data_IF_505966159521
#
_entry.id   IF_505966159521
#
_cell.length_a   1.000
_cell.length_b   1.000
_cell.length_c   1.000
_cell.angle_alpha   90.00
_cell.angle_beta   90.00
_cell.angle_gamma   90.00
#
_symmetry.space_group_name_H-M   'P 1'
#
loop_
_entity.id
_entity.type
_entity.pdbx_description
1 polymer ?
#
# COMPACT_ATOMS: atom_id res chain seq x y z
N UNK A 1 -61.83 -60.09 3.25
CA UNK A 1 -62.52 -59.47 3.48
C UNK A 1 -61.90 -58.87 4.92
N UNK A 2 -61.60 -57.70 5.13
CA UNK A 2 -61.18 -56.82 6.30
C UNK A 2 -60.23 -56.06 6.46
N UNK A 3 -60.41 -54.68 5.94
CA UNK A 3 -59.75 -53.38 5.74
C UNK A 3 -59.52 -53.12 7.14
N UNK A 4 -58.38 -52.49 7.50
CA UNK A 4 -58.14 -51.39 8.65
C UNK A 4 -56.37 -50.79 8.07
N UNK A 5 -57.16 -49.44 7.79
CA UNK A 5 -55.97 -48.63 8.47
C UNK A 5 -55.38 -48.13 9.31
N UNK A 6 -54.51 -47.60 8.95
CA UNK A 6 -54.13 -46.46 9.84
C UNK A 6 -52.48 -45.89 9.97
N UNK A 7 -52.14 -44.41 9.84
CA UNK A 7 -50.72 -43.79 10.23
C UNK A 7 -49.78 -43.86 9.79
N UNK A 8 -49.40 -43.80 8.57
CA UNK A 8 -48.07 -42.00 8.02
C UNK A 8 -47.91 -41.98 9.11
N UNK A 9 -46.19 -42.64 9.37
CA UNK A 9 -45.57 -41.31 9.92
C UNK A 9 -43.96 -41.11 9.36
N UNK A 10 -44.32 -40.11 8.40
CA UNK A 10 -42.86 -40.20 7.91
C UNK A 10 -41.53 -39.22 9.04
N UNK A 11 -40.57 -40.01 9.45
CA UNK A 11 -39.75 -38.90 10.53
C UNK A 11 -39.18 -39.01 9.19
N UNK A 12 -39.58 -37.18 9.00
CA UNK A 12 -38.35 -36.32 8.31
C UNK A 12 -37.28 -36.32 9.04
N UNK A 13 -36.12 -36.79 8.69
CA UNK A 13 -34.64 -36.03 8.96
C UNK A 13 -34.59 -34.57 8.85
N UNK A 14 -34.64 -33.80 9.36
CA UNK A 14 -33.99 -32.44 9.31
C UNK A 14 -32.78 -31.89 10.02
N UNK A 15 -31.44 -32.62 9.35
CA UNK A 15 -30.47 -32.13 9.63
C UNK A 15 -30.42 -30.93 9.15
N UNK A 16 -30.55 -29.91 10.01
CA UNK A 16 -29.83 -28.42 9.63
C UNK A 16 -28.44 -28.47 9.41
N UNK A 17 -28.06 -28.54 7.93
CA UNK A 17 -26.92 -28.29 8.07
C UNK A 17 -26.50 -26.69 8.28
N UNK A 18 -26.25 -25.96 9.35
CA UNK A 18 -25.67 -24.89 9.24
C UNK A 18 -24.26 -25.38 8.68
N UNK A 19 -24.49 -24.70 7.37
CA UNK A 19 -23.48 -24.03 6.93
C UNK A 19 -22.52 -22.44 7.51
N UNK A 20 -21.44 -23.28 8.22
CA UNK A 20 -20.41 -22.19 8.82
C UNK A 20 -19.70 -21.30 7.57
N UNK A 21 -20.26 -20.79 6.79
CA UNK A 21 -19.50 -20.56 6.02
C UNK A 21 -18.33 -19.39 6.80
N UNK A 22 -16.95 -19.56 6.51
CA UNK A 22 -15.68 -19.06 6.97
C UNK A 22 -16.18 -17.59 7.18
N UNK A 23 -16.11 -17.10 8.47
CA UNK A 23 -16.25 -15.36 8.14
C UNK A 23 -14.87 -15.47 7.74
N UNK A 24 -14.64 -14.68 6.76
CA UNK A 24 -13.67 -14.47 6.06
C UNK A 24 -13.06 -12.84 7.15
N UNK A 25 -12.38 -13.38 7.68
CA UNK A 25 -12.05 -12.40 8.72
C UNK A 25 -11.24 -11.67 7.53
N UNK A 26 -12.24 -10.14 7.82
CA UNK A 26 -12.09 -9.06 6.95
C UNK A 26 -9.97 -8.57 7.04
N UNK A 27 -9.42 -8.35 6.48
CA UNK A 27 -7.97 -8.25 6.73
C UNK A 27 -7.43 -6.71 7.24
N UNK A 28 -6.48 -6.29 7.63
CA UNK A 28 -6.86 -5.53 8.83
C UNK A 28 -6.34 -4.41 7.97
N UNK A 29 -5.02 -4.14 6.98
CA UNK A 29 -4.72 -3.36 6.02
C UNK A 29 -4.36 -3.71 4.65
N UNK A 30 -3.90 -3.17 3.73
CA UNK A 30 -3.49 -3.82 2.08
C UNK A 30 -2.60 -2.31 1.42
N UNK A 31 -1.67 -2.87 1.06
CA UNK A 31 -1.21 -1.68 -0.02
C UNK A 31 -1.80 -2.13 -1.52
N UNK A 32 -3.03 -0.67 -1.60
CA UNK A 32 -3.37 -0.70 -2.93
C UNK A 32 -3.06 -0.74 -4.17
N UNK A 33 -2.03 0.24 -3.53
CA UNK A 33 -0.77 0.86 -5.20
C UNK A 33 0.70 1.27 -4.72
N UNK A 34 1.40 1.07 -5.37
CA UNK A 34 2.51 1.12 -5.33
C UNK A 34 3.23 2.37 -6.30
N UNK A 35 3.37 3.67 -6.28
CA UNK A 35 3.32 4.61 -7.05
C UNK A 35 4.61 4.54 -7.49
N UNK A 36 5.30 4.70 -9.28
CA UNK A 36 6.70 4.41 -9.59
C UNK A 36 6.66 5.78 -10.17
N UNK A 37 7.94 6.26 -10.56
CA UNK A 37 8.98 7.42 -11.17
C UNK A 37 8.99 7.29 -12.51
N UNK A 38 8.52 5.89 -13.15
CA UNK A 38 8.47 5.73 -14.38
C UNK A 38 6.68 5.60 -14.58
N UNK A 39 5.89 6.11 -14.00
CA UNK A 39 4.60 6.33 -14.50
C UNK A 39 4.13 4.72 -14.42
N UNK A 40 4.81 3.50 -13.91
CA UNK A 40 4.04 2.22 -13.36
C UNK A 40 3.69 2.07 -12.57
N UNK A 41 2.12 1.58 -12.02
CA UNK A 41 1.91 1.71 -10.92
C UNK A 41 2.05 -0.30 -10.55
N UNK A 42 2.41 -0.29 -9.10
CA UNK A 42 2.43 -1.93 -8.77
C UNK A 42 1.39 -2.05 -7.55
N UNK A 43 1.04 -3.09 -7.01
CA UNK A 43 0.31 -3.44 -6.19
C UNK A 43 1.14 -4.33 -5.13
N UNK A 44 0.62 -4.39 -4.07
CA UNK A 44 0.66 -4.87 -2.84
C UNK A 44 0.63 -7.11 -3.04
N UNK A 45 1.13 -7.92 -2.75
CA UNK A 45 1.08 -8.96 -3.12
C UNK A 45 0.01 -9.68 -2.72
N UNK A 46 -1.02 -10.49 -3.93
CA UNK A 46 -1.68 -10.81 -3.49
C UNK A 46 -3.25 -9.84 -3.54
N UNK A 47 -2.78 -8.90 -3.64
CA UNK A 47 -3.85 -7.77 -3.67
C UNK A 47 -4.91 -7.83 -4.83
N UNK A 48 -6.08 -7.50 -4.93
CA UNK A 48 -7.07 -7.42 -6.08
C UNK A 48 -7.54 -7.00 -6.68
N UNK A 49 -7.79 -6.56 -7.81
CA UNK A 49 -8.41 -4.97 -8.50
C UNK A 49 -9.91 -4.49 -7.68
N UNK A 50 -10.35 -3.46 -7.38
CA UNK A 50 -11.58 -3.28 -6.64
C UNK A 50 -13.25 -3.54 -7.49
N UNK A 51 -13.18 -3.83 -8.43
CA UNK A 51 -13.97 -4.83 -8.74
C UNK A 51 -13.96 -6.06 -8.72
N UNK A 52 -13.11 -6.29 -7.83
CA UNK A 52 -13.22 -8.26 -7.36
C UNK A 52 -13.29 -8.28 -6.03
N UNK A 53 -12.36 -7.12 -5.28
CA UNK A 53 -12.25 -7.43 -3.28
C UNK A 53 -12.94 -5.17 -3.71
N UNK A 54 -13.84 -5.05 -2.96
CA UNK A 54 -14.65 -4.16 -2.25
C UNK A 54 -13.63 -3.05 -1.41
N UNK A 55 -13.61 -1.82 -1.66
CA UNK A 55 -12.95 -1.29 -0.50
C UNK A 55 -13.57 -0.13 -0.11
N UNK A 56 -15.16 -0.54 0.15
CA UNK A 56 -16.02 0.26 1.40
C UNK A 56 -16.54 -0.72 1.54
N UNK A 57 -17.84 -0.64 2.83
CA UNK A 57 -18.61 -1.62 3.30
C UNK A 57 -18.10 -2.15 4.24
N UNK A 58 -19.29 -3.49 4.53
CA UNK A 58 -18.89 -4.63 4.98
C UNK A 58 -18.42 -6.07 4.41
N UNK A 59 -18.62 -6.84 5.08
CA UNK A 59 -18.17 -8.18 4.49
C UNK A 59 -17.03 -8.41 3.84
N UNK A 60 -16.65 -9.04 2.58
CA UNK A 60 -15.62 -9.12 1.56
C UNK A 60 -14.72 -7.73 1.62
N UNK A 61 -15.29 -6.75 2.13
CA UNK A 61 -14.07 -5.54 2.11
C UNK A 61 -12.96 -5.63 3.09
N UNK A 62 -12.01 -5.71 1.90
CA UNK A 62 -10.32 -6.23 1.87
C UNK A 62 -10.31 -7.47 2.64
N UNK A 63 -10.67 -8.72 1.62
CA UNK A 63 -10.68 -9.55 1.98
C UNK A 63 -9.61 -10.27 1.66
N UNK A 64 -8.39 -9.15 0.42
CA UNK A 64 -6.98 -9.87 0.07
C UNK A 64 -5.78 -9.07 0.66
N UNK A 65 -6.60 -8.68 1.85
CA UNK A 65 -5.30 -7.95 2.75
C UNK A 65 -4.19 -9.10 3.28
N UNK A 66 -2.96 -8.89 3.17
CA UNK A 66 -1.74 -9.73 4.13
C UNK A 66 -1.62 -9.28 5.16
N UNK A 67 -2.12 -10.93 5.91
CA UNK A 67 -1.81 -10.70 7.43
C UNK A 67 -0.36 -11.13 7.59
N UNK A 68 0.43 -11.00 8.73
CA UNK A 68 1.71 -11.36 9.64
C UNK A 68 1.35 -11.75 10.64
N UNK A 69 2.77 -12.68 11.47
CA UNK A 69 2.55 -13.08 12.56
C UNK A 69 3.13 -11.60 13.50
N UNK A 70 2.50 -11.46 14.38
CA UNK A 70 3.35 -10.54 15.21
C UNK A 70 4.73 -10.74 15.86
N UNK A 71 5.31 -9.51 15.83
CA UNK A 71 7.06 -9.86 16.02
C UNK A 71 8.05 -9.12 14.55
N UNK A 72 9.11 -9.22 15.30
CA UNK A 72 9.99 -8.80 14.30
C UNK A 72 10.78 -9.65 13.09
N UNK A 73 10.47 -11.13 12.73
CA UNK A 73 10.43 -11.61 12.14
C UNK A 73 9.36 -12.65 11.97
N UNK A 74 8.40 -11.82 10.78
CA UNK A 74 7.30 -12.88 10.58
C UNK A 74 7.62 -13.94 10.01
N UNK A 75 6.97 -15.26 10.03
CA UNK A 75 7.00 -16.33 8.76
C UNK A 75 5.48 -16.61 8.53
N UNK A 76 5.00 -16.31 7.43
CA UNK A 76 5.87 -16.70 6.17
C UNK A 76 6.19 -15.12 6.09
N UNK A 77 7.70 -14.46 5.39
CA UNK A 77 7.93 -13.47 5.75
C UNK A 77 7.22 -12.04 4.79
N UNK A 78 6.48 -12.63 3.78
CA UNK A 78 5.52 -11.95 3.38
C UNK A 78 3.77 -11.77 3.29
N UNK A 79 3.70 -12.40 4.35
CA UNK A 79 2.56 -12.67 5.07
C UNK A 79 1.50 -13.89 4.71
N UNK A 80 0.42 -14.28 5.10
CA UNK A 80 -0.97 -14.62 4.72
C UNK A 80 -1.73 -14.27 3.71
N UNK A 81 -2.55 -14.12 3.06
CA UNK A 81 -3.71 -13.26 1.69
C UNK A 81 -4.48 -14.69 2.03
N UNK A 82 -5.81 -14.79 2.94
CA UNK A 82 -6.89 -15.64 3.28
C UNK A 82 -7.17 -16.36 1.82
N UNK A 83 -7.83 -15.35 0.94
CA UNK A 83 -8.20 -15.57 -0.34
C UNK A 83 -7.25 -16.64 -1.53
N UNK A 84 -5.80 -16.30 -1.47
CA UNK A 84 -4.90 -17.07 -2.19
C UNK A 84 -5.06 -18.97 -1.93
N UNK A 85 -5.23 -19.67 -3.17
CA UNK A 85 -4.99 -21.04 -2.40
C UNK A 85 -3.87 -21.57 -1.77
N UNK A 86 -3.10 -21.40 -1.51
CA UNK A 86 -2.14 -21.28 -0.62
C UNK A 86 -2.12 -20.48 0.14
N UNK A 87 -2.81 -19.61 1.11
CA UNK A 87 -2.67 -18.51 1.62
C UNK A 87 -1.33 -17.85 1.84
N UNK A 88 -0.75 -18.70 1.72
CA UNK A 88 0.89 -17.83 1.82
C UNK A 88 1.07 -17.27 0.29
N UNK A 89 1.53 -15.79 0.19
CA UNK A 89 2.61 -15.10 -0.49
C UNK A 89 3.74 -15.97 -1.17
N UNK A 90 3.33 -16.47 -2.28
CA UNK A 90 5.06 -17.01 -3.26
C UNK A 90 5.83 -15.61 -3.53
N UNK A 91 6.54 -15.44 -2.77
CA UNK A 91 7.69 -14.41 -3.22
C UNK A 91 7.86 -14.43 -4.99
N UNK A 92 8.10 -15.75 -5.39
CA UNK A 92 8.83 -15.79 -6.94
C UNK A 92 7.83 -15.37 -7.78
N UNK A 93 6.39 -16.37 -7.26
CA UNK A 93 5.37 -16.02 -8.09
C UNK A 93 5.30 -14.55 -8.78
N UNK A 94 4.58 -13.79 -7.55
CA UNK A 94 4.64 -12.25 -7.37
C UNK A 94 5.55 -11.82 -8.06
N UNK A 95 7.09 -12.09 -7.70
CA UNK A 95 8.00 -11.50 -8.21
C UNK A 95 7.88 -11.51 -10.21
N UNK A 96 7.76 -12.98 -10.44
CA UNK A 96 7.65 -13.23 -12.16
C UNK A 96 5.95 -12.35 -12.42
N UNK A 97 4.93 -12.15 -12.09
CA UNK A 97 3.92 -11.28 -12.59
C UNK A 97 4.36 -10.22 -12.28
N UNK A 98 4.85 -10.01 -10.91
CA UNK A 98 4.80 -7.81 -11.40
C UNK A 98 5.91 -7.74 -12.58
N UNK A 99 7.01 -8.59 -12.48
CA UNK A 99 7.76 -8.15 -13.73
C UNK A 99 7.11 -8.07 -15.22
N UNK A 100 6.18 -9.07 -15.42
CA UNK A 100 5.06 -8.98 -16.49
C UNK A 100 3.98 -8.22 -16.70
N UNK A 101 3.64 -7.44 -15.47
CA UNK A 101 2.84 -6.31 -15.73
C UNK A 101 3.53 -4.80 -15.66
N UNK A 102 4.65 -4.74 -14.79
CA UNK A 102 5.96 -3.68 -15.54
C UNK A 102 5.97 -3.06 -14.13
N UNK A 103 6.96 -3.06 -13.64
CA UNK A 103 7.39 -2.93 -12.44
C UNK A 103 7.69 -1.34 -11.99
N UNK A 104 7.23 -0.80 -10.94
CA UNK A 104 7.05 0.35 -10.62
C UNK A 104 8.47 0.71 -10.09
N UNK A 105 9.57 2.29 -10.67
CA UNK A 105 10.13 2.42 -10.41
C UNK A 105 10.54 3.61 -9.27
N UNK A 106 11.82 3.16 -8.22
CA UNK A 106 11.69 4.24 -7.45
C UNK A 106 12.20 5.95 -7.71
N UNK A 107 11.79 6.45 -6.85
CA UNK A 107 11.85 8.27 -7.26
C UNK A 107 13.27 8.33 -6.99
N UNK A 108 14.09 9.38 -8.08
CA UNK A 108 15.59 9.86 -7.53
C UNK A 108 15.95 10.04 -6.05
N UNK A 109 15.24 10.38 -5.15
CA UNK A 109 15.43 10.69 -3.88
C UNK A 109 15.30 9.88 -3.11
N UNK A 110 15.07 8.14 -3.40
CA UNK A 110 14.53 6.97 -2.97
C UNK A 110 13.20 7.01 -1.94
N UNK A 111 12.04 7.77 -2.80
CA UNK A 111 10.70 8.12 -2.11
C UNK A 111 10.31 6.65 -2.79
N UNK A 112 9.30 6.11 -2.58
CA UNK A 112 8.05 5.31 -2.84
C UNK A 112 7.33 5.70 -2.29
N UNK A 113 6.16 6.50 -2.93
CA UNK A 113 4.59 6.58 -2.56
C UNK A 113 3.79 5.58 -2.70
N UNK A 114 2.96 5.26 -1.62
CA UNK A 114 1.87 4.13 -1.39
C UNK A 114 0.85 4.77 -1.13
N UNK A 115 -0.46 3.89 -1.71
CA UNK A 115 -1.70 3.88 -1.38
C UNK A 115 -1.83 2.72 -0.30
N UNK A 116 -2.27 3.07 0.69
CA UNK A 116 -2.64 1.78 1.80
C UNK A 116 -3.95 2.13 2.34
N UNK A 117 -4.50 1.11 2.10
CA UNK A 117 -6.26 1.27 2.73
C UNK A 117 -5.89 0.05 3.98
N UNK A 118 -6.65 1.10 5.04
CA UNK A 118 -7.13 0.56 6.77
C UNK A 118 -8.90 0.09 6.51
N UNK A 119 -8.62 -1.02 6.51
CA UNK A 119 -9.84 -1.69 6.52
C UNK A 119 -10.80 -2.00 7.91
N UNK A 120 -10.24 -1.69 9.02
CA UNK A 120 -10.51 -1.66 10.31
C UNK A 120 -9.66 -0.90 11.45
N UNK A 121 -10.29 -0.35 12.76
CA UNK A 121 -9.48 -0.06 13.44
C UNK A 121 -8.20 -0.46 14.19
N UNK A 122 -7.62 -1.39 13.76
CA UNK A 122 -6.57 -1.58 14.42
C UNK A 122 -5.52 -2.20 13.38
N UNK A 123 -5.82 -1.05 11.77
CA UNK A 123 -4.89 -1.46 10.67
C UNK A 123 -4.50 0.43 10.68
N UNK A 124 -4.02 0.52 11.84
CA UNK A 124 -3.67 1.91 11.56
C UNK A 124 -1.99 1.86 11.52
N UNK A 125 -2.00 3.05 11.59
CA UNK A 125 0.01 3.59 11.85
C UNK A 125 0.63 3.57 13.17
N UNK A 126 1.56 3.71 13.68
CA UNK A 126 2.78 3.54 12.09
C UNK A 126 3.04 2.31 11.09
N UNK A 127 3.16 3.08 10.32
CA UNK A 127 3.81 1.44 9.46
C UNK A 127 5.27 1.93 9.56
N UNK A 128 5.84 1.11 9.22
CA UNK A 128 7.49 0.49 9.25
C UNK A 128 7.60 -0.13 7.70
N UNK A 129 9.15 0.09 7.13
CA UNK A 129 9.16 -0.45 5.88
C UNK A 129 10.88 -1.20 6.12
N UNK A 130 10.96 -2.59 5.11
CA UNK A 130 12.32 -2.67 4.84
C UNK A 130 12.36 -3.34 3.21
N UNK A 131 13.38 -3.68 3.22
CA UNK A 131 13.91 -4.36 1.81
C UNK A 131 14.79 -4.63 1.85
N UNK A 132 14.65 -6.08 0.90
CA UNK A 132 15.50 -7.14 0.27
C UNK A 132 16.13 -6.95 -0.56
N UNK A 133 17.51 -6.49 -0.50
CA UNK A 133 17.93 -5.56 -2.16
C UNK A 133 18.18 -7.01 -3.57
N UNK A 134 17.97 -8.48 -2.68
CA UNK A 134 18.20 -9.33 -3.76
C UNK A 134 16.92 -10.19 -4.00
N UNK A 135 15.97 -9.56 -3.67
CA UNK A 135 14.55 -9.48 -3.62
C UNK A 135 13.78 -10.78 -3.47
N UNK A 136 14.69 -11.21 -2.82
CA UNK A 136 14.17 -12.87 -2.10
C UNK A 136 13.63 -13.06 -0.62
N UNK A 137 13.58 -12.08 -0.07
CA UNK A 137 12.93 -11.90 1.35
C UNK A 137 13.88 -12.55 2.45
N UNK A 138 14.96 -12.89 2.40
CA UNK A 138 16.14 -13.45 3.03
C UNK A 138 17.24 -12.58 4.18
N UNK A 139 16.94 -11.38 3.30
CA UNK A 139 17.67 -10.65 4.19
C UNK A 139 17.01 -9.00 4.57
N UNK A 140 16.78 -8.24 5.02
CA UNK A 140 16.32 -7.16 5.19
C UNK A 140 17.08 -5.72 5.73
N UNK A 141 16.76 -4.80 5.06
CA UNK A 141 17.54 -3.67 5.53
C UNK A 141 16.15 -2.39 5.79
N UNK A 142 16.66 -1.83 6.74
CA UNK A 142 15.69 -1.04 7.60
C UNK A 142 15.39 0.49 6.03
N UNK A 143 13.90 1.04 6.11
CA UNK A 143 14.01 1.84 5.42
C UNK A 143 13.21 3.02 6.59
N UNK A 144 13.48 3.85 5.84
CA UNK A 144 12.78 5.67 6.44
C UNK A 144 10.75 5.85 6.01
N UNK A 145 10.13 5.95 6.88
CA UNK A 145 8.88 6.35 6.79
C UNK A 145 8.75 8.43 7.01
N UNK A 146 8.89 8.57 4.98
CA UNK A 146 9.02 10.16 5.24
C UNK A 146 7.45 10.92 5.59
N UNK A 147 6.20 9.92 5.56
CA UNK A 147 4.96 10.29 5.26
C UNK A 147 4.31 9.14 6.24
N UNK A 148 3.61 8.67 7.12
CA UNK A 148 3.56 7.75 7.69
C UNK A 148 1.70 7.69 8.13
N UNK A 149 1.13 6.56 8.32
CA UNK A 149 -0.34 6.85 8.10
C UNK A 149 -0.57 7.07 9.53
N UNK A 150 -1.65 7.52 9.82
CA UNK A 150 -2.24 7.59 11.01
C UNK A 150 -2.51 6.92 12.33
N UNK A 151 -2.59 7.10 13.39
CA UNK A 151 -3.18 6.04 14.37
C UNK A 151 -1.38 5.66 15.08
N UNK A 152 -1.84 5.42 16.72
CA UNK A 152 -0.93 4.79 17.85
C UNK A 152 -0.94 3.84 18.20
N UNK A 153 -0.21 3.24 17.84
CA UNK A 153 0.34 1.81 18.40
C UNK A 153 -0.81 0.87 17.19
N UNK A 154 -0.63 1.19 15.89
CA UNK A 154 -1.37 0.36 15.02
C UNK A 154 -3.24 0.57 15.10
N UNK A 155 -3.76 1.65 16.60
CA UNK A 155 -5.03 1.67 16.08
C UNK A 155 -5.17 3.12 15.19
N UNK A 156 -6.50 3.18 14.68
CA UNK A 156 -6.75 4.57 14.44
C UNK A 156 -8.40 4.45 14.10
N UNK A 157 -8.99 5.28 14.89
CA UNK A 157 -10.15 5.52 14.90
C UNK A 157 -10.99 5.37 13.66
N UNK A 158 -10.82 5.74 12.31
CA UNK A 158 -11.22 6.12 10.81
C UNK A 158 -11.21 3.98 10.68
N UNK A 159 -11.98 3.58 9.76
CA UNK A 159 -12.11 2.40 8.87
C UNK A 159 -12.18 2.73 7.03
N UNK A 160 -12.16 1.64 6.72
CA UNK A 160 -12.00 1.52 4.75
C UNK A 160 -11.56 3.12 4.92
N UNK A 161 -10.50 3.17 4.86
CA UNK A 161 -9.83 4.81 4.27
C UNK A 161 -8.63 4.70 3.75
N UNK A 162 -8.58 5.13 2.30
CA UNK A 162 -7.60 4.93 1.69
C UNK A 162 -6.24 6.30 2.49
N UNK A 163 -5.51 5.78 2.33
CA UNK A 163 -3.97 6.71 3.12
C UNK A 163 -2.61 6.87 2.17
N UNK A 164 -2.54 7.94 2.04
CA UNK A 164 -1.10 8.31 1.50
C UNK A 164 -0.20 7.83 2.59
N UNK A 165 0.94 6.92 1.93
CA UNK A 165 1.88 6.77 2.96
C UNK A 165 3.25 7.20 2.15
N UNK A 166 4.60 7.69 2.36
CA UNK A 166 5.59 7.53 1.65
C UNK A 166 6.90 6.75 1.99
N UNK A 167 7.26 5.81 1.89
CA UNK A 167 8.45 5.12 2.69
C UNK A 167 9.90 5.54 1.27
N UNK A 168 10.50 5.52 2.35
CA UNK A 168 12.14 5.84 1.66
C UNK A 168 13.03 5.16 1.83
N UNK A 169 13.72 4.26 0.96
CA UNK A 169 15.55 4.13 0.76
C UNK A 169 16.06 4.96 1.42
N UNK A 170 17.10 4.48 2.41
CA UNK A 170 18.22 5.01 2.62
C UNK A 170 19.63 5.61 1.89
N UNK A 171 20.33 6.36 1.85
CA UNK A 171 21.06 6.21 0.73
C UNK A 171 22.02 5.80 0.76
N UNK A 172 22.57 5.13 -0.06
CA UNK A 172 23.66 4.07 -0.55
C UNK A 172 22.58 2.81 -0.69
N UNK A 173 21.53 2.84 -0.72
CA UNK A 173 20.70 1.31 -1.15
C UNK A 173 20.93 0.99 -2.46
N UNK A 174 20.80 -0.07 -2.50
CA UNK A 174 20.95 -0.72 -4.00
C UNK A 174 20.31 -2.44 -4.31
N UNK A 175 19.49 -1.96 -5.12
CA UNK A 175 19.10 -3.32 -5.80
C UNK A 175 20.15 -4.52 -6.35
N UNK A 176 20.06 -5.65 -6.23
CA UNK A 176 20.99 -6.72 -6.60
C UNK A 176 19.29 -7.93 -7.50
N UNK A 177 18.74 -7.53 -6.63
CA UNK A 177 17.39 -9.17 -7.51
C UNK A 177 17.41 -8.53 -9.37
N UNK A 178 16.66 -10.06 -9.85
CA UNK A 178 15.98 -9.96 -11.16
C UNK A 178 17.40 -10.28 -11.36
N UNK A 179 17.01 -10.74 -13.14
CA UNK A 179 17.98 -10.66 -13.97
C UNK A 179 18.87 -9.37 -14.30
N UNK A 180 18.08 -8.06 -14.48
CA UNK A 180 18.77 -6.92 -14.39
C UNK A 180 19.90 -6.45 -13.40
N UNK A 181 19.56 -6.95 -12.20
CA UNK A 181 20.42 -6.76 -11.28
C UNK A 181 19.38 -5.61 -10.28
N UNK A 182 18.44 -5.20 -10.54
CA UNK A 182 17.98 -4.05 -10.53
C UNK A 182 16.44 -4.04 -9.89
N UNK A 183 16.10 -5.22 -9.27
CA UNK A 183 14.66 -5.22 -8.26
C UNK A 183 14.79 -5.31 -6.91
N UNK A 184 14.48 -5.04 -6.23
CA UNK A 184 14.15 -4.95 -4.79
C UNK A 184 13.41 -5.54 -4.37
N UNK A 185 12.69 -6.08 -3.21
CA UNK A 185 11.77 -6.78 -2.45
C UNK A 185 11.44 -5.74 -1.57
N UNK A 186 10.14 -4.88 -0.99
CA UNK A 186 9.96 -4.73 -0.30
C UNK A 186 8.89 -5.13 0.80
N UNK A 187 9.13 -5.04 1.85
CA UNK A 187 8.10 -4.93 3.22
C UNK A 187 7.71 -4.05 3.58
N UNK A 188 6.35 -3.79 4.18
CA UNK A 188 5.65 -2.73 5.08
C UNK A 188 4.69 -3.28 5.87
N UNK A 189 4.93 -2.82 7.20
CA UNK A 189 3.85 -3.83 8.40
C UNK A 189 2.99 -2.61 8.77
N UNK A 190 2.29 -2.41 9.58
CA UNK A 190 1.58 -1.71 10.26
C UNK A 190 0.45 -2.46 11.10
N UNK A 191 -0.53 -1.82 11.86
CA UNK A 191 -1.54 -2.25 12.88
C UNK A 191 -0.73 -2.88 13.96
N UNK A 192 -1.39 -3.19 15.22
CA UNK A 192 -0.93 -3.61 16.34
C UNK A 192 -0.19 -5.16 15.89
N UNK A 193 1.08 -4.70 16.62
CA UNK A 193 2.54 -5.56 16.51
C UNK A 193 2.48 -6.01 15.34
N UNK A 194 2.52 -4.89 14.30
CA UNK A 194 2.68 -5.04 12.60
C UNK A 194 1.90 -6.44 11.92
N UNK A 195 0.68 -6.56 12.64
CA UNK A 195 -0.02 -7.78 11.95
C UNK A 195 -0.77 -7.58 10.36
N UNK A 196 -0.43 -6.41 9.93
CA UNK A 196 -0.53 -5.97 8.48
C UNK A 196 0.21 -5.47 7.73
N UNK A 197 0.17 -5.48 6.39
CA UNK A 197 0.18 -4.68 5.00
C UNK A 197 0.99 -5.43 4.01
N UNK A 198 1.99 -5.74 3.49
CA UNK A 198 2.30 -6.43 2.04
C UNK A 198 3.54 -6.18 2.13
N UNK A 199 3.92 -7.09 1.11
CA UNK A 199 5.16 -7.23 0.06
C UNK A 199 4.92 -6.44 -1.23
N UNK A 200 6.23 -5.89 -1.86
CA UNK A 200 5.71 -5.54 -3.33
C UNK A 200 7.36 -5.61 -3.69
N UNK A 201 7.22 -5.47 -5.25
CA UNK A 201 8.38 -4.98 -5.58
C UNK A 201 8.65 -3.88 -6.21
N UNK A 202 9.71 -2.97 -6.07
CA UNK A 202 10.48 -2.06 -6.62
C UNK A 202 11.54 -2.08 -7.87
N UNK A 203 11.71 -1.11 -8.82
CA UNK A 203 13.30 -1.23 -9.46
C UNK A 203 13.90 0.22 -9.47
N UNK A 204 15.25 0.13 -9.21
CA UNK A 204 15.73 0.88 -9.03
C UNK A 204 17.25 1.22 -9.94
N UNK A 205 17.59 1.60 -10.88
CA UNK A 205 19.06 1.36 -11.68
C UNK A 205 20.05 2.65 -10.91
N UNK A 206 20.81 1.59 -10.46
CA UNK A 206 22.14 1.98 -9.72
C UNK A 206 21.90 2.31 -8.00
N UNK A 207 22.25 3.46 -7.39
CA UNK A 207 22.02 3.81 -5.94
C UNK A 207 21.32 4.70 -5.62
N UNK A 208 20.61 4.63 -4.54
CA UNK A 208 20.10 6.25 -3.91
C UNK A 208 21.27 6.45 -3.58
N UNK A 209 21.03 8.21 -4.51
CA UNK A 209 22.47 9.02 -4.18
C UNK A 209 22.00 10.05 -2.71
N UNK A 210 22.52 10.63 -1.78
CA UNK A 210 22.45 11.65 -0.62
C UNK A 210 22.27 12.85 -1.18
N UNK A 211 21.11 13.19 -0.50
CA UNK A 211 20.91 14.90 -0.90
C UNK A 211 21.38 15.83 -0.63
N UNK A 212 22.84 15.72 -0.23
CA UNK A 212 24.18 16.22 0.24
C UNK A 212 24.78 16.61 -0.54
N UNK A 213 25.10 15.45 -1.39
CA UNK A 213 26.14 15.53 -2.62
C UNK A 213 26.31 15.43 -4.08
N UNK A 214 25.12 16.47 -4.63
CA UNK A 214 25.01 16.70 -5.67
C UNK A 214 26.34 17.30 -6.47
N UNK A 215 27.64 16.40 -6.27
CA UNK A 215 28.40 16.63 -7.20
C UNK A 215 28.54 15.36 -8.42
N UNK A 216 27.83 15.80 -9.43
CA UNK A 216 28.07 14.97 -10.69
C UNK A 216 27.69 15.50 -11.31
N UNK A 217 28.73 15.91 -12.50
CA UNK A 217 28.19 17.06 -13.32
C UNK A 217 26.97 16.38 -14.45
N UNK A 218 26.18 17.28 -14.60
CA UNK A 218 24.74 17.24 -15.72
C UNK A 218 25.51 17.71 -16.85
N UNK A 219 25.28 16.94 -17.86
CA UNK A 219 25.19 17.59 -19.22
C UNK A 219 24.47 18.94 -19.49
N UNK A 220 24.71 20.34 -19.78
CA UNK A 220 23.81 21.43 -19.94
C UNK A 220 22.28 20.87 -20.81
N UNK A 221 21.43 20.61 -19.65
CA UNK A 221 19.96 20.96 -20.09
C UNK A 221 19.92 22.42 -19.29
N UNK A 222 19.96 23.33 -20.35
CA UNK A 222 19.27 24.53 -19.09
C UNK A 222 18.41 24.34 -18.23
N UNK A 223 18.94 24.54 -17.55
CA UNK A 223 18.13 24.56 -16.10
C UNK A 223 18.64 25.91 -15.39
N UNK A 224 18.11 26.70 -15.55
CA UNK A 224 18.05 28.13 -14.63
C UNK A 224 16.99 27.81 -13.74
N UNK A 225 17.24 27.95 -12.65
CA UNK A 225 16.59 27.74 -11.06
C UNK A 225 15.64 29.07 -11.67
N UNK A 226 14.22 28.68 -11.45
CA UNK A 226 13.19 29.44 -11.86
C UNK A 226 12.94 30.70 -10.80
N UNK A 227 14.16 31.42 -10.35
CA UNK A 227 14.02 32.42 -9.64
C UNK A 227 12.90 33.52 -10.20
N UNK A 228 11.77 33.19 -9.92
CA UNK A 228 10.66 34.14 -10.15
C UNK A 228 10.90 35.72 -9.40
N UNK A 229 11.51 36.47 -10.43
CA UNK A 229 11.72 38.09 -9.95
C UNK A 229 10.54 38.77 -9.22
N UNK A 230 10.60 39.67 -8.33
CA UNK A 230 10.09 40.16 -7.92
C UNK A 230 8.95 40.50 -8.12
N UNK A 231 8.48 40.65 -9.37
CA UNK A 231 7.68 41.51 -10.06
C UNK A 231 6.62 40.50 -10.75
N UNK A 232 7.21 39.12 -11.01
CA UNK A 232 6.38 37.99 -11.47
C UNK A 232 6.01 37.15 -10.12
N UNK A 233 6.40 36.85 -8.56
CA UNK A 233 6.01 37.32 -7.20
C UNK A 233 4.46 37.76 -7.00
N UNK A 234 4.73 39.19 -7.46
CA UNK A 234 3.79 40.26 -7.31
C UNK A 234 2.47 40.08 -8.28
N UNK A 235 2.67 39.38 -9.48
CA UNK A 235 1.51 38.97 -10.52
C UNK A 235 0.68 37.48 -10.26
N UNK A 236 1.60 36.34 -9.23
CA UNK A 236 1.42 35.72 -8.78
C UNK A 236 0.40 35.31 -7.61
N UNK A 237 1.20 36.57 -7.12
CA UNK A 237 0.00 36.69 -5.56
C UNK A 237 -1.20 37.59 -5.89
N UNK A 238 -0.98 38.55 -6.65
CA UNK A 238 -2.71 39.18 -7.37
C UNK A 238 -3.53 38.29 -8.05
N UNK A 239 -2.59 37.32 -8.57
CA UNK A 239 -3.95 36.29 -9.31
C UNK A 239 -4.35 35.68 -8.62
N UNK A 240 -3.49 35.11 -7.25
CA UNK A 240 -3.81 33.91 -6.06
C UNK A 240 -5.01 35.01 -5.28
N UNK A 241 -4.84 36.24 -4.94
CA UNK A 241 -5.94 36.96 -4.57
C UNK A 241 -7.40 37.18 -5.13
N UNK A 242 -7.31 37.15 -6.91
CA UNK A 242 -8.26 37.12 -7.35
C UNK A 242 -9.23 36.20 -7.55
N UNK A 243 -8.58 35.01 -7.64
CA UNK A 243 -9.04 33.71 -7.34
C UNK A 243 -9.79 33.15 -5.76
N UNK A 244 -8.73 33.65 -5.12
CA UNK A 244 -9.76 33.48 -3.59
C UNK A 244 -10.77 34.72 -3.78
N UNK A 245 -10.92 35.76 -4.04
CA UNK A 245 -12.26 36.36 -4.33
C UNK A 245 -13.67 36.21 -5.09
N UNK A 246 -12.64 35.03 -6.09
CA UNK A 246 -14.27 34.73 -7.44
C UNK A 246 -14.61 33.20 -6.39
N UNK A 247 -13.63 32.72 -5.39
CA UNK A 247 -14.58 31.76 -4.47
C UNK A 247 -15.09 32.54 -3.06
N UNK A 248 -15.15 33.50 -2.71
CA UNK A 248 -15.95 34.13 -2.20
C UNK A 248 -15.03 34.07 -0.19
N UNK A 249 -13.71 33.30 -0.63
CA UNK A 249 -12.59 32.96 0.39
C UNK A 249 -12.16 34.49 0.76
N UNK A 250 -12.37 35.64 0.50
CA UNK A 250 -12.03 36.98 1.29
C UNK A 250 -13.03 37.57 0.88
N UNK A 251 -13.57 38.45 2.20
CA UNK A 251 -14.32 39.72 2.39
C UNK A 251 -13.56 40.67 1.90
N UNK A 252 -14.37 41.29 1.55
CA UNK A 252 -14.44 43.17 0.57
C UNK A 252 -13.41 43.75 1.95
N UNK A 253 -12.39 44.76 1.89
CA UNK A 253 -11.56 45.13 2.44
C UNK A 253 -12.67 46.74 2.72
N UNK A 254 -13.36 46.62 4.13
CA UNK A 254 -14.02 47.92 4.60
C UNK A 254 -13.23 49.14 4.41
N UNK A 255 -13.54 50.35 3.83
CA UNK A 255 -12.84 51.37 3.70
C UNK A 255 -13.26 52.05 5.18
N UNK A 256 -12.15 52.74 5.81
CA UNK A 256 -12.34 53.69 6.93
C UNK A 256 -11.67 54.73 6.13
#
# INVERSE_FOLDING_TARGET
MSIRSFATIYLAVACILISLAPETQAGTCSILQVRGANGKNGVGFGVQPDDVVPRTGGGDTGADAAEFQAGPNPNPVCGVVPILPSRVVDISSFVSQAVDAGIPSVFSNGSIPLTVFQINRIGGGPMTCEYSSDATGNSWQPMDMTLNMAGNFGIDSQQNTKMTVVTTLRAGSKFTGGATKDLGLVRCRAGTDGNCGGCFVVQMSGQVMDATNGDVAASPVNSAPLQLTSQQMSSVVAKVIDMAKSQNLVAPASKR
#
